data_IF_492002349483
#
_entry.id   IF_492002349483
#
_cell.length_a   1.000
_cell.length_b   1.000
_cell.length_c   1.000
_cell.angle_alpha   90.00
_cell.angle_beta   90.00
_cell.angle_gamma   90.00
#
_symmetry.space_group_name_H-M   'P 1'
#
loop_
_entity.id
_entity.type
_entity.pdbx_description
1 polymer ?
#
# COMPACT_ATOMS: atom_id res chain seq x y z
N UNK A 1 -10.60 -60.09 24.87
CA UNK A 1 -11.99 -60.06 24.60
C UNK A 1 -12.82 -58.73 25.14
N UNK A 2 -13.38 -57.76 24.28
CA UNK A 2 -13.76 -56.62 25.00
C UNK A 2 -14.68 -56.35 23.49
N UNK A 3 -16.07 -56.35 23.98
CA UNK A 3 -17.28 -56.28 22.88
C UNK A 3 -17.23 -54.61 22.87
N UNK A 4 -16.94 -54.39 21.52
CA UNK A 4 -17.77 -53.09 21.19
C UNK A 4 -19.40 -53.15 20.95
N UNK A 5 -20.51 -52.49 21.41
CA UNK A 5 -21.72 -52.69 20.96
C UNK A 5 -22.37 -51.33 19.64
N UNK A 6 -22.75 -52.15 18.97
CA UNK A 6 -22.83 -51.26 17.82
C UNK A 6 -23.81 -50.22 18.35
N UNK A 7 -24.69 -49.08 18.24
CA UNK A 7 -25.95 -48.15 17.86
C UNK A 7 -26.30 -48.08 16.76
N UNK A 8 -27.73 -48.46 16.41
CA UNK A 8 -28.30 -48.45 15.05
C UNK A 8 -28.85 -46.76 14.84
N UNK A 9 -28.72 -46.49 13.45
CA UNK A 9 -29.03 -44.99 12.50
C UNK A 9 -30.16 -44.93 12.86
N UNK A 10 -30.55 -43.54 13.05
CA UNK A 10 -31.55 -42.94 13.26
C UNK A 10 -32.12 -41.99 11.82
N UNK A 11 -33.56 -42.54 11.34
CA UNK A 11 -33.59 -42.15 10.19
C UNK A 11 -33.29 -40.43 9.78
N UNK A 12 -32.90 -39.55 8.42
CA UNK A 12 -33.08 -38.54 8.35
C UNK A 12 -34.68 -38.16 7.44
N UNK A 13 -35.32 -37.44 8.36
CA UNK A 13 -36.59 -37.22 7.22
C UNK A 13 -36.58 -35.89 6.63
N UNK A 14 -36.80 -36.22 5.39
CA UNK A 14 -36.69 -35.02 4.53
C UNK A 14 -37.80 -33.75 4.62
N UNK A 15 -37.54 -32.62 5.58
CA UNK A 15 -38.73 -31.70 5.41
C UNK A 15 -38.69 -30.89 4.11
N UNK A 16 -39.50 -31.18 2.98
CA UNK A 16 -39.21 -29.72 1.98
C UNK A 16 -39.42 -28.48 2.38
N UNK A 17 -39.35 -27.52 2.63
CA UNK A 17 -39.77 -26.50 3.28
C UNK A 17 -40.11 -25.18 1.64
N UNK A 18 -41.33 -25.31 1.74
CA UNK A 18 -41.35 -24.74 0.10
C UNK A 18 -41.87 -23.34 0.70
N UNK A 19 -40.46 -22.29 -0.14
CA UNK A 19 -40.23 -20.65 0.35
C UNK A 19 -41.44 -19.96 -0.41
N UNK A 20 -42.63 -19.77 -0.32
CA UNK A 20 -43.47 -18.91 -0.78
C UNK A 20 -43.02 -17.52 -0.92
N UNK A 21 -41.99 -17.24 -2.37
CA UNK A 21 -42.22 -15.76 -2.33
C UNK A 21 -43.02 -14.83 -2.37
N UNK A 22 -43.14 -14.31 -1.76
CA UNK A 22 -43.77 -12.73 -0.89
C UNK A 22 -43.44 -11.89 -1.87
N UNK A 23 -43.44 -11.20 -3.48
CA UNK A 23 -43.43 -10.04 -3.99
C UNK A 23 -44.06 -9.19 -3.33
N UNK A 24 -43.07 -8.11 -2.38
CA UNK A 24 -43.45 -6.83 -2.09
C UNK A 24 -43.32 -5.63 -2.90
N UNK A 25 -44.31 -5.59 -3.74
CA UNK A 25 -44.67 -3.77 -4.43
C UNK A 25 -43.59 -3.24 -4.01
N UNK A 26 -42.46 -2.40 -4.25
CA UNK A 26 -41.79 -1.10 -4.05
C UNK A 26 -42.97 -0.03 -4.02
N UNK A 27 -42.90 0.38 -3.12
CA UNK A 27 -43.84 1.75 -3.48
C UNK A 27 -43.15 2.88 -4.67
N UNK A 28 -43.75 4.04 -5.02
CA UNK A 28 -43.30 4.93 -6.52
C UNK A 28 -42.55 5.43 -5.53
N UNK A 29 -41.72 6.38 -6.69
CA UNK A 29 -40.80 6.92 -5.56
C UNK A 29 -40.98 8.32 -5.66
N UNK A 30 -40.60 8.97 -4.18
CA UNK A 30 -41.27 10.22 -4.10
C UNK A 30 -40.65 11.40 -4.82
N UNK A 31 -41.34 12.05 -5.22
CA UNK A 31 -41.22 13.35 -6.14
C UNK A 31 -40.58 14.23 -5.38
N UNK A 32 -39.40 14.74 -5.22
CA UNK A 32 -38.65 15.88 -4.64
C UNK A 32 -38.94 17.12 -5.18
N UNK A 33 -39.47 18.34 -4.77
CA UNK A 33 -39.40 19.69 -4.58
C UNK A 33 -38.29 20.28 -5.35
N UNK A 34 -38.11 20.50 -6.80
CA UNK A 34 -37.31 21.32 -7.37
C UNK A 34 -36.66 22.34 -6.69
N UNK A 35 -35.51 22.50 -6.22
CA UNK A 35 -34.91 24.01 -5.78
C UNK A 35 -35.06 24.86 -6.97
N UNK A 36 -35.21 26.01 -6.31
CA UNK A 36 -35.36 27.09 -7.44
C UNK A 36 -34.08 27.97 -7.54
N UNK A 37 -33.51 27.73 -9.12
CA UNK A 37 -32.20 28.29 -9.53
C UNK A 37 -32.26 30.05 -9.21
N UNK A 38 -31.23 29.79 -8.06
CA UNK A 38 -30.28 31.10 -7.98
C UNK A 38 -29.11 31.54 -9.25
N UNK A 39 -29.46 31.74 -9.64
CA UNK A 39 -27.84 32.21 -10.40
C UNK A 39 -27.39 33.29 -9.65
N UNK A 40 -25.98 33.00 -9.19
CA UNK A 40 -24.79 33.99 -8.89
C UNK A 40 -25.01 35.48 -9.63
N UNK A 41 -24.46 36.41 -9.17
CA UNK A 41 -24.12 37.77 -10.28
C UNK A 41 -22.60 37.52 -10.48
N UNK A 42 -22.16 37.35 -11.43
CA UNK A 42 -20.83 37.56 -12.13
C UNK A 42 -20.33 38.85 -11.52
N UNK A 43 -19.74 38.81 -10.75
CA UNK A 43 -18.73 39.48 -10.31
C UNK A 43 -17.38 39.93 -11.01
N UNK A 44 -17.21 40.68 -11.83
CA UNK A 44 -15.71 41.19 -12.52
C UNK A 44 -14.67 41.43 -11.50
N UNK A 45 -13.13 41.20 -11.68
CA UNK A 45 -12.46 41.01 -10.58
C UNK A 45 -11.45 42.77 -11.12
N UNK A 46 -11.37 43.04 -10.03
CA UNK A 46 -10.63 44.82 -10.15
C UNK A 46 -9.44 44.63 -10.84
N UNK A 47 -8.95 45.96 -11.73
CA UNK A 47 -7.66 45.58 -12.32
C UNK A 47 -6.85 46.22 -11.57
N UNK A 48 -5.38 45.78 -11.48
CA UNK A 48 -4.27 45.68 -10.78
C UNK A 48 -3.70 47.18 -10.94
N UNK A 49 -3.26 47.72 -10.35
CA UNK A 49 -2.65 48.81 -10.20
C UNK A 49 -1.27 49.19 -10.81
N UNK A 50 -0.63 49.72 -11.87
CA UNK A 50 0.27 50.28 -12.81
C UNK A 50 1.62 50.91 -11.66
N UNK A 51 2.37 50.32 -11.53
CA UNK A 51 3.53 50.34 -11.05
C UNK A 51 4.89 51.30 -12.21
N UNK A 52 4.83 52.60 -11.65
CA UNK A 52 5.95 53.27 -12.37
C UNK A 52 7.08 52.84 -12.32
N UNK A 53 7.96 52.79 -13.02
CA UNK A 53 9.69 53.25 -13.61
C UNK A 53 10.80 52.95 -12.72
N UNK A 54 11.59 52.08 -12.55
CA UNK A 54 12.67 52.00 -11.61
C UNK A 54 13.77 52.08 -12.49
N UNK A 55 14.11 52.67 -13.73
CA UNK A 55 15.47 52.53 -14.29
C UNK A 55 16.67 51.97 -13.89
N UNK A 56 17.08 50.92 -14.15
CA UNK A 56 18.21 50.43 -13.63
C UNK A 56 19.54 49.99 -15.24
N UNK A 57 20.48 50.64 -14.76
CA UNK A 57 21.18 50.86 -15.76
C UNK A 57 22.25 49.46 -16.24
N UNK A 58 22.49 49.27 -17.52
CA UNK A 58 23.19 48.64 -17.99
C UNK A 58 24.48 48.28 -17.35
N UNK A 59 25.47 47.02 -17.81
CA UNK A 59 26.55 47.10 -18.27
C UNK A 59 27.03 46.25 -18.49
N UNK A 60 27.90 46.59 -19.74
CA UNK A 60 28.84 45.23 -20.58
C UNK A 60 28.55 43.83 -21.06
N UNK A 61 28.38 43.78 -22.02
CA UNK A 61 29.06 42.71 -23.54
C UNK A 61 30.06 41.73 -23.03
N UNK A 62 29.00 40.30 -23.49
CA UNK A 62 29.95 38.70 -22.92
C UNK A 62 29.89 38.69 -24.76
N UNK A 63 31.10 38.22 -25.20
CA UNK A 63 32.02 37.91 -26.29
C UNK A 63 31.03 36.42 -26.70
N UNK A 64 31.23 35.65 -27.76
CA UNK A 64 30.36 34.75 -28.34
C UNK A 64 31.09 33.49 -28.18
N UNK A 65 30.23 32.68 -27.70
CA UNK A 65 30.35 31.26 -27.34
C UNK A 65 30.91 30.16 -28.69
N UNK A 66 32.00 29.52 -28.46
CA UNK A 66 32.24 28.17 -29.06
C UNK A 66 31.69 27.05 -29.31
N UNK A 67 31.79 26.84 -30.08
CA UNK A 67 30.61 25.12 -30.24
C UNK A 67 30.67 24.36 -28.86
N UNK A 68 29.09 23.89 -28.60
CA UNK A 68 29.27 23.50 -27.05
C UNK A 68 29.29 21.93 -27.37
N UNK A 69 29.83 21.24 -26.70
CA UNK A 69 30.36 19.87 -26.57
C UNK A 69 28.87 19.45 -26.13
N UNK A 70 28.42 18.36 -26.86
CA UNK A 70 27.22 18.24 -26.18
C UNK A 70 27.36 17.26 -24.59
N UNK A 71 26.16 17.64 -23.90
CA UNK A 71 26.42 17.26 -22.58
C UNK A 71 26.17 15.35 -22.45
N UNK A 72 27.38 14.88 -22.34
CA UNK A 72 26.94 13.20 -22.07
C UNK A 72 26.31 13.21 -21.02
N UNK A 73 24.91 11.99 -21.05
CA UNK A 73 24.32 12.13 -20.11
C UNK A 73 25.08 10.32 -19.10
N UNK A 74 25.79 11.28 -18.45
CA UNK A 74 26.73 10.40 -17.26
C UNK A 74 25.30 9.77 -16.56
N UNK A 75 25.16 8.42 -16.72
CA UNK A 75 24.30 7.74 -16.27
C UNK A 75 24.88 6.95 -14.47
N UNK A 76 24.52 8.22 -14.12
CA UNK A 76 24.95 8.07 -12.38
C UNK A 76 24.23 6.60 -12.02
N UNK A 77 25.06 5.53 -12.01
CA UNK A 77 24.27 3.76 -11.54
C UNK A 77 23.94 4.29 -9.99
N UNK A 78 23.09 4.87 -9.87
CA UNK A 78 22.61 4.73 -8.03
C UNK A 78 22.57 2.99 -7.84
N UNK A 79 23.93 2.97 -6.95
CA UNK A 79 24.36 1.64 -6.40
C UNK A 79 22.72 1.18 -6.05
N UNK A 80 22.38 0.46 -6.49
CA UNK A 80 21.06 0.06 -6.29
C UNK A 80 21.31 -1.72 -5.19
N UNK A 81 21.75 -0.82 -3.76
CA UNK A 81 21.62 -2.05 -2.46
C UNK A 81 20.57 -3.23 -2.38
N UNK A 82 19.98 -3.92 -3.21
CA UNK A 82 19.33 -4.88 -3.35
C UNK A 82 19.79 -5.65 -2.59
N UNK A 83 18.66 -6.39 -1.42
CA UNK A 83 18.83 -7.35 -0.38
C UNK A 83 18.71 -8.85 -1.75
N UNK A 84 19.92 -9.37 -2.24
CA UNK A 84 19.99 -10.37 -3.06
C UNK A 84 19.69 -11.55 -2.33
N UNK A 85 18.97 -12.36 -2.36
CA UNK A 85 19.20 -14.12 -2.04
C UNK A 85 19.10 -14.83 -3.04
N UNK A 86 20.60 -15.84 -2.95
CA UNK A 86 20.58 -16.94 -3.66
C UNK A 86 18.84 -17.67 -3.03
N UNK A 87 18.46 -18.30 -4.64
CA UNK A 87 17.16 -19.13 -4.26
C UNK A 87 17.25 -20.45 -5.08
N UNK A 88 17.52 -21.75 -4.64
CA UNK A 88 16.70 -23.15 -5.36
C UNK A 88 16.05 -23.16 -5.41
N UNK A 89 14.96 -23.28 -6.43
CA UNK A 89 13.70 -23.70 -6.74
C UNK A 89 13.83 -24.89 -6.22
N UNK A 90 14.53 -26.22 -6.23
CA UNK A 90 14.62 -27.69 -5.96
C UNK A 90 14.28 -27.46 -4.51
N UNK A 91 14.48 -26.36 -3.51
CA UNK A 91 14.77 -26.72 -2.15
C UNK A 91 13.01 -25.65 -1.66
N UNK A 92 12.65 -25.08 -2.54
CA UNK A 92 11.49 -24.47 -1.93
C UNK A 92 10.24 -25.47 -1.57
N UNK A 93 9.97 -25.59 -0.46
CA UNK A 93 9.25 -26.56 0.22
C UNK A 93 7.98 -25.61 0.71
N UNK A 94 6.42 -25.97 0.84
CA UNK A 94 5.68 -25.65 1.78
C UNK A 94 5.15 -26.45 2.98
N UNK A 95 5.33 -25.66 3.93
CA UNK A 95 5.27 -26.16 5.51
C UNK A 95 3.90 -25.53 6.09
N UNK A 96 3.30 -26.32 6.14
CA UNK A 96 2.18 -25.95 7.72
C UNK A 96 2.49 -25.99 8.94
N UNK A 97 3.14 -24.96 9.30
CA UNK A 97 3.69 -25.07 11.07
C UNK A 97 2.48 -24.39 12.04
N UNK A 98 2.06 -25.56 12.62
CA UNK A 98 1.46 -25.45 14.01
C UNK A 98 1.80 -25.13 15.18
N UNK A 99 1.98 -23.39 15.16
CA UNK A 99 2.24 -22.72 16.99
C UNK A 99 1.37 -23.15 17.67
N UNK A 100 1.15 -23.68 18.59
CA UNK A 100 0.01 -23.81 19.56
C UNK A 100 -1.84 -24.77 19.08
N UNK A 101 -2.30 -24.52 20.19
CA UNK A 101 -3.40 -25.13 20.05
C UNK A 101 -4.69 -25.01 18.42
N UNK A 102 -4.41 -23.40 18.38
CA UNK A 102 -5.23 -22.99 17.62
C UNK A 102 -4.71 -22.38 16.15
N UNK A 103 -3.55 -22.04 16.28
CA UNK A 103 -2.86 -21.52 15.40
C UNK A 103 -2.19 -22.46 14.54
N UNK A 104 -2.59 -22.33 12.90
CA UNK A 104 -1.39 -22.77 11.85
C UNK A 104 -1.28 -21.40 10.54
N UNK A 105 0.03 -21.89 10.35
CA UNK A 105 0.30 -20.32 9.55
C UNK A 105 0.86 -21.64 8.35
N UNK A 106 0.99 -21.25 6.69
CA UNK A 106 1.04 -21.89 5.78
C UNK A 106 2.48 -20.87 5.47
N UNK A 107 3.83 -21.50 5.16
CA UNK A 107 5.11 -21.68 5.21
C UNK A 107 6.02 -21.53 3.89
N UNK A 108 6.18 -20.77 3.38
CA UNK A 108 7.21 -21.13 2.69
C UNK A 108 8.81 -20.86 2.66
N UNK A 109 9.41 -22.31 2.67
CA UNK A 109 11.04 -22.42 3.11
C UNK A 109 12.28 -22.36 1.54
N UNK A 110 13.21 -21.92 1.49
CA UNK A 110 14.03 -21.95 1.00
C UNK A 110 15.31 -22.96 1.76
N UNK A 111 15.08 -24.39 1.61
CA UNK A 111 16.24 -25.39 2.26
C UNK A 111 15.58 -24.75 4.00
N UNK A 112 16.77 -24.01 4.78
CA UNK A 112 16.82 -23.68 5.88
C UNK A 112 16.02 -22.78 6.46
N UNK A 113 15.91 -21.72 5.56
CA UNK A 113 15.55 -20.18 5.74
C UNK A 113 14.10 -20.04 5.08
N UNK A 114 13.45 -19.38 5.83
CA UNK A 114 11.82 -19.00 5.81
C UNK A 114 11.85 -17.75 4.79
N UNK A 115 11.49 -18.21 3.54
CA UNK A 115 11.17 -17.48 2.51
C UNK A 115 10.17 -16.50 2.51
N UNK A 116 8.92 -16.97 2.84
CA UNK A 116 7.62 -15.87 3.07
C UNK A 116 6.44 -16.87 4.05
N UNK A 117 5.84 -16.02 4.59
CA UNK A 117 4.44 -16.60 5.84
C UNK A 117 3.37 -15.95 5.48
N UNK A 118 2.17 -17.19 5.21
CA UNK A 118 1.29 -16.86 4.10
C UNK A 118 -0.12 -16.84 5.63
N UNK A 119 0.20 -16.96 6.79
CA UNK A 119 -0.80 -17.06 7.85
C UNK A 119 -1.81 -18.12 7.88
N UNK A 120 -3.01 -18.78 7.61
CA UNK A 120 -3.75 -19.20 7.28
C UNK A 120 -3.88 -19.16 6.42
N UNK A 121 -3.60 -18.86 5.06
CA UNK A 121 -3.92 -18.45 3.36
C UNK A 121 -3.00 -19.87 2.97
N UNK A 122 -3.59 -21.02 2.42
CA UNK A 122 -2.77 -22.36 1.90
C UNK A 122 -3.46 -21.58 0.68
N UNK A 123 -4.30 -21.09 -0.35
CA UNK A 123 -4.34 -20.95 -2.05
C UNK A 123 -3.49 -19.92 -2.56
N UNK A 124 -2.97 -18.82 -1.32
CA UNK A 124 -2.15 -18.25 -1.59
C UNK A 124 -0.46 -18.69 -1.54
N UNK A 125 -0.66 -19.57 -0.91
CA UNK A 125 1.00 -20.09 -0.38
C UNK A 125 1.30 -20.54 -1.61
N UNK A 126 0.40 -21.80 -2.15
CA UNK A 126 0.63 -23.12 -3.17
C UNK A 126 0.40 -22.14 -4.14
N UNK A 127 -0.24 -20.83 -4.73
CA UNK A 127 -0.31 -19.96 -5.74
C UNK A 127 1.28 -19.36 -6.06
N UNK A 128 1.61 -19.36 -4.61
CA UNK A 128 3.16 -18.40 -4.91
C UNK A 128 4.43 -19.46 -5.26
N UNK A 129 4.22 -20.71 -4.26
CA UNK A 129 5.08 -21.82 -4.97
C UNK A 129 5.27 -21.75 -6.21
N UNK A 130 3.92 -22.14 -6.96
CA UNK A 130 3.42 -22.74 -8.04
C UNK A 130 4.70 -21.44 -8.67
N UNK A 131 3.68 -20.09 -8.68
CA UNK A 131 4.54 -19.25 -9.48
C UNK A 131 5.80 -19.14 -9.20
N UNK A 132 6.91 -19.08 -7.83
CA UNK A 132 8.25 -19.56 -8.12
C UNK A 132 8.78 -20.92 -9.27
N UNK A 133 8.13 -21.82 -8.66
CA UNK A 133 8.61 -22.69 -9.52
C UNK A 133 8.45 -22.81 -11.19
N UNK A 134 7.94 -22.11 -11.55
CA UNK A 134 7.70 -21.62 -12.96
C UNK A 134 8.53 -20.44 -13.37
N UNK A 135 7.98 -19.50 -12.59
CA UNK A 135 9.53 -18.83 -12.96
C UNK A 135 11.34 -19.06 -12.98
N UNK A 136 11.31 -20.46 -11.81
CA UNK A 136 12.79 -20.85 -11.62
C UNK A 136 13.78 -20.19 -11.21
N UNK A 137 13.72 -19.01 -10.41
CA UNK A 137 14.75 -17.70 -10.54
C UNK A 137 16.08 -18.12 -9.17
N UNK A 138 17.42 -18.14 -10.32
CA UNK A 138 18.37 -18.75 -8.98
C UNK A 138 18.52 -17.84 -7.95
N UNK A 139 18.37 -16.12 -8.65
CA UNK A 139 18.58 -15.19 -7.50
C UNK A 139 17.31 -14.06 -7.40
N UNK A 140 16.73 -14.04 -5.91
CA UNK A 140 15.60 -13.31 -5.76
C UNK A 140 16.31 -12.05 -4.91
N UNK A 141 15.27 -11.05 -5.51
CA UNK A 141 15.46 -9.48 -5.13
C UNK A 141 14.32 -9.03 -4.42
N UNK A 142 14.66 -8.45 -3.06
CA UNK A 142 13.78 -7.54 -2.52
C UNK A 142 13.58 -5.89 -2.96
N UNK A 143 12.76 -5.48 -2.88
CA UNK A 143 12.12 -4.10 -2.97
C UNK A 143 11.31 -3.75 -2.12
N UNK A 144 11.97 -2.65 -1.00
CA UNK A 144 11.46 -2.13 0.34
C UNK A 144 11.40 -2.81 1.47
N UNK A 145 11.71 -2.15 2.58
CA UNK A 145 11.90 -2.30 3.51
C UNK A 145 10.87 -1.60 5.46
N UNK A 146 10.70 -2.24 5.93
CA UNK A 146 11.13 -3.64 6.90
C UNK A 146 10.88 -5.04 5.97
N UNK A 147 9.11 -4.41 4.75
CA UNK A 147 8.86 -5.43 4.71
C UNK A 147 8.87 -5.50 2.52
N UNK A 148 9.23 -6.55 2.22
CA UNK A 148 8.94 -6.34 0.58
C UNK A 148 7.76 -5.64 0.10
N UNK A 149 8.07 -4.99 -0.68
CA UNK A 149 6.56 -4.19 -1.55
C UNK A 149 6.73 -4.87 -3.19
N UNK A 150 7.79 -4.84 -3.81
CA UNK A 150 8.13 -5.39 -4.98
C UNK A 150 9.26 -6.78 -5.15
N UNK A 151 9.03 -7.70 -5.57
CA UNK A 151 10.34 -8.89 -5.58
C UNK A 151 10.10 -8.92 -7.27
N UNK A 152 11.64 -9.27 -7.32
CA UNK A 152 12.14 -10.25 -8.61
C UNK A 152 12.84 -11.14 -8.57
N UNK A 153 12.67 -12.19 -9.64
CA UNK A 153 13.89 -13.36 -9.66
C UNK A 153 14.24 -13.26 -10.95
N UNK A 154 16.14 -13.11 -10.86
CA UNK A 154 16.81 -13.52 -12.11
C UNK A 154 17.04 -15.18 -11.98
N UNK A 155 16.99 -15.38 -13.35
CA UNK A 155 17.86 -16.78 -14.26
C UNK A 155 18.93 -16.12 -14.81
N UNK A 156 20.21 -16.63 -14.71
CA UNK A 156 21.63 -16.52 -15.21
C UNK A 156 21.60 -15.10 -15.16
N UNK A 157 21.12 -13.85 -14.33
CA UNK A 157 21.30 -13.24 -14.05
C UNK A 157 20.28 -11.39 -15.29
N UNK A 158 19.23 -12.85 -15.84
CA UNK A 158 18.22 -12.15 -17.18
C UNK A 158 16.74 -12.25 -16.16
N UNK A 159 15.77 -11.96 -15.92
CA UNK A 159 14.25 -12.00 -15.73
C UNK A 159 13.92 -13.06 -16.86
N UNK A 160 12.99 -14.17 -16.31
CA UNK A 160 12.12 -15.07 -17.07
C UNK A 160 11.31 -14.56 -17.79
N UNK A 161 11.16 -15.43 -18.76
CA UNK A 161 10.44 -14.58 -20.30
C UNK A 161 9.38 -16.02 -20.02
N UNK A 162 7.98 -14.74 -20.21
CA UNK A 162 6.83 -15.57 -20.32
C UNK A 162 6.22 -15.56 -21.80
N UNK A 163 6.25 -16.72 -22.27
CA UNK A 163 5.87 -16.79 -23.56
C UNK A 163 4.34 -16.30 -23.29
N UNK A 164 4.22 -14.65 -24.39
CA UNK A 164 2.75 -14.81 -24.31
C UNK A 164 1.76 -15.45 -25.09
N UNK A 165 0.86 -15.35 -23.98
CA UNK A 165 -0.47 -16.50 -23.99
C UNK A 165 -1.29 -15.91 -25.50
N UNK A 166 -0.34 -16.20 -26.57
CA UNK A 166 -1.44 -15.87 -27.80
C UNK A 166 -3.13 -16.12 -27.52
N UNK A 167 -3.98 -15.42 -26.71
CA UNK A 167 -5.31 -15.77 -26.38
C UNK A 167 -6.36 -15.25 -27.81
N UNK A 168 -5.59 -14.80 -28.65
CA UNK A 168 -6.23 -15.04 -30.04
C UNK A 168 -6.79 -16.85 -30.99
N UNK A 169 -7.36 -17.63 -29.92
CA UNK A 169 -7.88 -18.75 -30.65
C UNK A 169 -8.96 -18.15 -32.12
N UNK A 170 -7.50 -18.24 -32.86
CA UNK A 170 -8.34 -17.84 -34.59
C UNK A 170 -7.30 -19.33 -35.19
N UNK A 171 -7.81 -20.24 -35.26
CA UNK A 171 -7.10 -21.60 -35.45
C UNK A 171 -6.97 -21.50 -37.43
N UNK A 172 -7.14 -20.21 -38.06
CA UNK A 172 -6.92 -20.30 -39.31
C UNK A 172 -5.69 -19.15 -39.81
N UNK A 173 -4.31 -18.36 -39.00
CA UNK A 173 -3.54 -18.04 -39.22
C UNK A 173 -2.20 -18.83 -39.01
N UNK A 174 -2.16 -18.82 -40.33
CA UNK A 174 -0.92 -20.70 -41.06
C UNK A 174 0.37 -19.51 -40.97
N UNK A 175 1.15 -18.20 -40.14
CA UNK A 175 1.83 -17.41 -40.09
C UNK A 175 3.16 -18.53 -40.05
N UNK A 176 4.19 -18.87 -40.70
CA UNK A 176 5.41 -19.53 -40.25
C UNK A 176 6.49 -18.53 -39.71
N UNK A 177 6.09 -19.26 -38.94
CA UNK A 177 7.15 -18.64 -37.47
C UNK A 177 8.93 -18.47 -37.88
N UNK A 178 9.09 -18.05 -38.19
CA UNK A 178 10.68 -17.41 -38.17
C UNK A 178 11.04 -17.88 -36.99
N UNK A 179 11.88 -19.39 -36.79
CA UNK A 179 12.77 -19.59 -35.35
C UNK A 179 13.79 -18.55 -35.47
N UNK A 180 13.47 -17.71 -35.06
CA UNK A 180 14.78 -16.61 -34.25
C UNK A 180 15.35 -17.74 -32.94
N UNK A 181 16.61 -18.38 -33.44
CA UNK A 181 17.55 -19.02 -32.72
C UNK A 181 17.46 -18.85 -30.90
N UNK A 182 16.07 -18.97 -30.31
CA UNK A 182 15.97 -18.76 -28.64
C UNK A 182 16.94 -19.40 -27.69
N UNK A 183 17.78 -18.81 -27.45
CA UNK A 183 18.64 -19.31 -26.08
C UNK A 183 17.44 -20.40 -25.44
N UNK A 184 18.01 -21.56 -26.10
CA UNK A 184 17.21 -22.93 -25.53
C UNK A 184 17.33 -23.09 -23.48
N UNK A 185 18.28 -22.53 -23.42
CA UNK A 185 18.38 -22.72 -21.40
C UNK A 185 17.32 -21.57 -21.00
N UNK A 186 16.41 -20.37 -21.11
CA UNK A 186 15.63 -20.13 -20.37
C UNK A 186 14.29 -20.32 -19.98
N UNK A 187 14.08 -20.86 -18.87
CA UNK A 187 12.95 -21.21 -18.30
C UNK A 187 11.86 -20.27 -18.90
N UNK A 188 10.68 -21.05 -19.60
CA UNK A 188 9.01 -20.02 -20.31
C UNK A 188 8.19 -20.23 -19.04
N UNK A 189 7.81 -19.06 -18.76
CA UNK A 189 6.92 -18.84 -17.70
C UNK A 189 5.21 -19.30 -18.12
N UNK A 190 4.44 -20.29 -17.43
CA UNK A 190 3.01 -20.39 -17.74
C UNK A 190 2.13 -19.42 -17.43
N UNK A 191 2.56 -18.85 -16.72
CA UNK A 191 1.47 -17.95 -15.72
C UNK A 191 1.01 -18.29 -14.14
N UNK A 192 0.93 -19.74 -14.30
CA UNK A 192 0.62 -20.57 -13.00
C UNK A 192 0.05 -20.21 -12.03
N UNK A 193 -0.70 -19.29 -11.32
CA UNK A 193 -0.86 -18.81 -10.25
C UNK A 193 -0.92 -17.73 -9.79
N UNK A 194 -0.78 -16.96 -11.13
CA UNK A 194 -0.79 -15.53 -10.88
C UNK A 194 -2.26 -15.23 -11.12
N UNK A 195 -2.90 -14.50 -10.38
CA UNK A 195 -4.76 -13.92 -10.44
C UNK A 195 -4.41 -12.75 -11.68
N UNK A 196 -3.69 -11.93 -11.44
CA UNK A 196 -3.39 -10.74 -12.94
C UNK A 196 -2.23 -11.04 -13.18
N UNK A 197 -2.32 -10.29 -14.48
CA UNK A 197 -0.53 -9.77 -14.95
C UNK A 197 -0.62 -8.50 -15.63
N UNK A 198 -0.46 -7.21 -15.27
CA UNK A 198 -0.37 -6.24 -16.00
C UNK A 198 0.94 -5.79 -16.33
N UNK A 199 0.41 -5.73 -17.50
CA UNK A 199 1.71 -4.77 -18.55
C UNK A 199 1.99 -3.47 -17.98
N UNK A 200 3.48 -3.39 -18.27
CA UNK A 200 4.20 -2.08 -17.91
C UNK A 200 4.70 -1.45 -19.29
N UNK A 201 4.31 -0.20 -19.52
CA UNK A 201 4.89 0.65 -20.45
C UNK A 201 6.46 1.05 -20.12
N UNK A 202 7.30 0.36 -20.56
CA UNK A 202 9.03 0.37 -20.35
C UNK A 202 9.41 2.05 -20.93
N UNK A 203 8.45 2.75 -21.86
CA UNK A 203 8.95 3.93 -22.48
C UNK A 203 8.60 5.25 -21.25
N UNK A 204 7.39 4.91 -20.79
CA UNK A 204 6.69 5.80 -19.83
C UNK A 204 6.60 5.04 -18.11
N UNK A 205 7.38 4.79 -18.42
CA UNK A 205 7.58 4.15 -16.93
C UNK A 205 7.99 5.06 -16.02
N UNK A 206 7.54 5.63 -14.63
CA UNK A 206 8.10 6.76 -14.16
C UNK A 206 7.62 6.56 -12.72
N UNK A 207 8.65 6.84 -11.52
CA UNK A 207 7.90 7.05 -10.28
C UNK A 207 7.39 8.57 -10.39
N UNK A 208 6.29 9.32 -9.55
CA UNK A 208 5.70 10.19 -9.31
C UNK A 208 5.35 10.17 -8.05
N UNK A 209 4.99 11.22 -7.62
CA UNK A 209 4.54 11.75 -6.08
C UNK A 209 3.21 12.01 -6.04
N UNK A 210 2.16 11.36 -6.19
CA UNK A 210 0.55 11.12 -6.27
C UNK A 210 -0.24 11.22 -4.45
N UNK A 211 -0.76 12.64 -4.55
CA UNK A 211 -1.17 12.75 -3.08
C UNK A 211 -0.20 12.59 -1.48
N UNK A 212 0.99 12.78 -2.29
CA UNK A 212 2.01 12.83 -1.01
C UNK A 212 2.55 10.81 -0.89
N UNK A 213 2.15 10.20 -1.90
CA UNK A 213 2.83 8.88 -1.76
C UNK A 213 3.35 9.07 -2.93
N UNK A 214 4.55 8.00 -2.86
CA UNK A 214 5.46 7.71 -4.28
C UNK A 214 4.51 6.13 -4.81
N UNK A 215 4.27 7.01 -6.46
CA UNK A 215 3.91 5.37 -6.78
C UNK A 215 4.46 5.50 -8.25
N UNK A 216 4.47 4.03 -8.51
CA UNK A 216 4.86 3.63 -9.96
C UNK A 216 4.25 3.47 -10.51
N UNK A 217 4.16 4.64 -12.02
CA UNK A 217 3.09 4.32 -12.49
C UNK A 217 3.71 4.65 -14.35
N UNK A 218 2.60 4.33 -15.37
CA UNK A 218 2.89 4.16 -16.52
C UNK A 218 1.88 5.45 -17.04
N UNK A 219 1.64 5.29 -18.22
CA UNK A 219 0.55 6.24 -19.25
C UNK A 219 -0.74 5.92 -18.80
N UNK A 220 -0.57 4.67 -18.32
CA UNK A 220 -1.97 3.88 -19.04
C UNK A 220 -2.51 3.35 -17.29
N UNK A 221 -1.54 3.15 -16.12
CA UNK A 221 -1.68 2.47 -14.97
C UNK A 221 -0.64 2.95 -13.85
N UNK A 222 -1.65 3.10 -12.54
CA UNK A 222 -0.54 3.27 -11.39
C UNK A 222 -0.80 1.68 -10.96
N UNK A 223 0.92 0.97 -11.01
CA UNK A 223 0.94 0.03 -10.73
C UNK A 223 1.57 -0.38 -9.29
N UNK A 224 2.07 0.42 -8.51
CA UNK A 224 2.89 -0.21 -7.69
C UNK A 224 3.01 1.74 -6.19
N UNK A 225 2.22 1.35 -5.12
CA UNK A 225 2.18 2.30 -4.45
C UNK A 225 3.22 1.84 -3.17
N UNK A 226 4.34 2.84 -3.41
CA UNK A 226 5.74 2.64 -2.09
C UNK A 226 5.42 3.32 -0.83
N UNK A 227 4.01 3.91 -0.83
CA UNK A 227 3.84 5.11 0.26
C UNK A 227 5.03 6.26 0.76
N UNK A 228 5.58 6.29 1.52
CA UNK A 228 6.53 7.25 2.04
C UNK A 228 7.91 6.36 1.65
N UNK A 229 7.94 5.70 1.03
CA UNK A 229 9.31 4.96 0.51
C UNK A 229 10.33 5.40 -0.99
N UNK A 230 10.37 6.33 -1.66
CA UNK A 230 10.90 6.92 -2.21
C UNK A 230 11.69 6.32 -3.00
N UNK A 231 12.85 6.02 -2.02
CA UNK A 231 14.07 5.27 -2.16
C UNK A 231 14.12 3.84 -2.87
N UNK A 232 12.96 2.99 -2.11
CA UNK A 232 12.50 1.72 -2.91
C UNK A 232 11.77 1.88 -4.09
N UNK A 233 10.93 3.18 -4.22
CA UNK A 233 10.26 3.51 -5.51
C UNK A 233 11.78 3.14 -7.14
N UNK A 234 12.10 4.39 -6.33
CA UNK A 234 13.66 4.75 -7.31
C UNK A 234 14.40 2.97 -7.90
N UNK A 235 14.30 2.42 -7.11
CA UNK A 235 15.23 1.16 -6.62
C UNK A 235 14.02 0.04 -7.70
N UNK A 236 12.69 -0.28 -7.83
CA UNK A 236 12.38 -0.86 -8.57
C UNK A 236 11.85 -0.05 -9.88
N UNK A 237 12.21 1.26 -10.35
CA UNK A 237 12.04 1.74 -11.19
C UNK A 237 13.50 1.26 -12.05
N UNK A 238 14.64 1.51 -11.49
CA UNK A 238 16.16 1.41 -11.98
C UNK A 238 15.88 -0.05 -12.51
N UNK A 239 15.46 -1.55 -11.53
CA UNK A 239 15.72 -2.72 -12.10
C UNK A 239 14.13 -2.89 -13.01
N UNK A 240 13.29 -1.87 -13.37
CA UNK A 240 12.11 -2.94 -14.05
C UNK A 240 13.04 -1.31 -15.63
N UNK A 241 13.74 -0.72 -15.70
CA UNK A 241 14.49 -0.59 -16.91
C UNK A 241 16.03 -1.45 -17.22
N UNK A 242 16.74 -1.64 -16.11
CA UNK A 242 17.85 -2.22 -16.46
C UNK A 242 17.86 -3.60 -16.86
N UNK A 243 16.69 -4.32 -16.61
CA UNK A 243 16.16 -6.16 -16.80
C UNK A 243 15.05 -5.89 -17.84
N UNK A 244 14.29 -5.25 -18.16
CA UNK A 244 13.68 -5.24 -19.22
C UNK A 244 11.80 -5.69 -18.61
N UNK A 245 11.69 -5.50 -17.63
CA UNK A 245 10.43 -6.07 -16.46
C UNK A 245 9.28 -5.14 -16.85
N UNK A 246 8.65 -5.77 -18.06
CA UNK A 246 7.42 -5.75 -18.63
C UNK A 246 6.18 -5.82 -18.40
N UNK A 247 6.06 -6.69 -16.87
CA UNK A 247 4.72 -7.07 -16.55
C UNK A 247 5.27 -7.15 -14.96
N UNK A 248 3.90 -7.27 -14.39
CA UNK A 248 3.67 -7.21 -12.83
C UNK A 248 2.83 -8.18 -12.54
N UNK A 249 3.00 -9.35 -12.24
CA UNK A 249 2.43 -10.28 -11.88
C UNK A 249 1.75 -9.96 -10.54
N UNK A 250 0.50 -10.40 -10.07
CA UNK A 250 -0.29 -10.62 -8.92
C UNK A 250 -0.41 -11.72 -8.41
N UNK A 251 -0.21 -12.63 -6.93
CA UNK A 251 -0.99 -13.55 -6.81
C UNK A 251 -1.66 -13.17 -5.43
N UNK A 252 -2.97 -13.83 -5.43
CA UNK A 252 -3.94 -13.82 -4.54
C UNK A 252 -5.13 -12.91 -4.64
N UNK A 253 -6.18 -13.76 -4.36
CA UNK A 253 -7.62 -13.52 -5.29
C UNK A 253 -8.36 -12.06 -4.57
N UNK A 254 -8.30 -11.99 -3.80
CA UNK A 254 -8.94 -10.91 -2.14
C UNK A 254 -8.12 -9.72 -2.37
N UNK A 255 -6.71 -10.54 -2.09
CA UNK A 255 -5.71 -9.52 -1.59
C UNK A 255 -4.52 -9.93 -2.32
N UNK A 256 -3.32 -8.82 -2.87
CA UNK A 256 -2.27 -9.26 -2.99
C UNK A 256 -1.40 -9.54 -2.22
N UNK A 257 -0.73 -11.12 -2.27
CA UNK A 257 -0.10 -11.51 -1.44
C UNK A 257 0.85 -11.24 -1.55
N UNK A 258 1.69 -11.40 -3.55
CA UNK A 258 3.11 -11.23 -3.69
C UNK A 258 2.85 -10.34 -5.07
N UNK A 259 3.74 -9.60 -5.08
CA UNK A 259 4.08 -9.21 -6.60
C UNK A 259 5.09 -9.56 -6.67
N UNK A 260 5.61 -9.84 -8.08
CA UNK A 260 6.80 -10.26 -8.87
C UNK A 260 6.74 -9.88 -10.14
N UNK A 261 8.11 -9.05 -10.96
CA UNK A 261 7.76 -8.41 -11.49
C UNK A 261 8.71 -9.67 -12.35
N UNK A 262 8.40 -9.13 -14.07
CA UNK A 262 9.11 -10.43 -14.85
C UNK A 262 9.39 -9.74 -16.50
N UNK A 263 9.75 -10.52 -17.18
CA UNK A 263 10.12 -9.81 -18.47
C UNK A 263 9.07 -10.75 -19.33
N UNK A 264 8.25 -10.80 -20.55
CA UNK A 264 7.16 -11.23 -21.49
C UNK A 264 7.55 -10.25 -22.71
N UNK A 265 7.50 -11.23 -23.43
CA UNK A 265 7.21 -10.92 -25.33
C UNK A 265 6.47 -9.94 -25.84
N UNK A 266 6.99 -8.85 -26.34
CA UNK A 266 5.59 -7.65 -26.35
C UNK A 266 4.73 -8.16 -27.40
N UNK A 267 3.73 -8.12 -27.18
CA UNK A 267 2.21 -8.43 -28.37
C UNK A 267 1.68 -7.14 -28.06
N UNK A 268 2.35 -6.07 -29.29
CA UNK A 268 1.46 -4.74 -29.08
C UNK A 268 0.15 -4.53 -28.61
N UNK A 269 -0.10 -4.89 -26.90
CA UNK A 269 -1.47 -4.22 -27.16
C UNK A 269 -1.80 -2.84 -26.73
N UNK A 270 -3.00 -2.49 -28.26
CA UNK A 270 -3.64 -1.66 -28.12
C UNK A 270 -4.16 -0.96 -26.56
N UNK A 271 -3.90 -0.25 -26.61
CA UNK A 271 -3.99 0.49 -24.91
C UNK A 271 -5.64 1.32 -25.11
N UNK A 272 -6.20 1.45 -23.92
CA UNK A 272 -6.95 1.87 -24.12
C UNK A 272 -7.23 3.36 -24.55
N UNK A 273 -8.79 3.55 -25.19
CA UNK A 273 -8.96 5.08 -25.73
C UNK A 273 -8.10 6.25 -24.65
N UNK A 274 -8.06 7.14 -25.02
CA UNK A 274 -7.29 8.08 -24.12
C UNK A 274 -8.27 8.33 -23.32
N UNK A 275 -9.88 9.03 -23.47
CA UNK A 275 -10.89 9.71 -22.14
C UNK A 275 -10.96 8.16 -21.55
N UNK A 276 -11.07 7.44 -21.76
CA UNK A 276 -11.07 5.96 -20.82
C UNK A 276 -10.04 5.65 -19.98
N UNK A 277 -9.04 5.72 -20.59
CA UNK A 277 -7.69 5.69 -19.74
C UNK A 277 -7.53 6.48 -18.72
N UNK A 278 -7.88 8.24 -19.01
CA UNK A 278 -7.79 9.20 -17.85
C UNK A 278 -8.64 8.71 -16.81
N UNK A 279 -10.16 8.44 -17.00
CA UNK A 279 -10.47 8.26 -15.95
C UNK A 279 -10.77 6.58 -14.82
N UNK A 280 -9.87 5.67 -16.01
CA UNK A 280 -9.03 4.65 -15.39
C UNK A 280 -8.10 5.08 -14.35
N UNK A 281 -7.19 5.68 -14.67
CA UNK A 281 -6.22 6.55 -13.67
C UNK A 281 -6.68 7.40 -12.76
N UNK A 282 -7.89 8.26 -12.77
CA UNK A 282 -8.35 8.83 -11.80
C UNK A 282 -9.10 7.62 -11.01
N UNK A 283 -9.97 7.07 -11.27
CA UNK A 283 -10.58 5.92 -10.95
C UNK A 283 -9.29 5.19 -9.36
N UNK A 284 -7.80 4.61 -10.38
CA UNK A 284 -6.77 4.32 -9.55
C UNK A 284 -6.52 5.01 -8.47
N UNK A 285 -6.02 6.50 -8.70
CA UNK A 285 -5.64 7.16 -8.06
C UNK A 285 -6.96 7.53 -6.59
N UNK A 286 -7.91 7.32 -6.61
CA UNK A 286 -8.77 8.03 -5.70
C UNK A 286 -9.37 6.60 -4.73
N UNK A 287 -8.79 5.44 -5.38
CA UNK A 287 -8.68 3.84 -4.82
C UNK A 287 -7.14 3.88 -3.83
N UNK A 288 -6.20 4.33 -4.22
CA UNK A 288 -4.85 4.50 -3.40
C UNK A 288 -5.37 3.98 -2.26
N UNK A 289 -4.31 3.10 -1.17
CA UNK A 289 -4.23 3.57 -0.18
C UNK A 289 -2.97 2.54 0.61
N UNK A 290 -1.98 3.24 1.00
CA UNK A 290 -2.46 4.78 2.07
C UNK A 290 -2.00 5.48 1.04
N UNK A 291 -3.16 6.93 1.18
CA UNK A 291 -2.65 8.39 0.50
C UNK A 291 -1.97 8.99 1.57
N UNK A 292 -1.36 10.17 1.49
CA UNK A 292 -0.71 11.26 2.45
C UNK A 292 -2.13 12.22 2.97
N UNK A 293 -1.57 12.44 4.06
CA UNK A 293 -2.88 13.25 5.30
C UNK A 293 -2.08 14.84 4.38
N UNK A 294 -3.59 15.10 4.01
CA UNK A 294 -3.60 16.83 3.83
C UNK A 294 -3.67 17.57 4.68
N UNK A 295 -2.48 18.50 4.98
CA UNK A 295 -2.38 19.24 6.10
C UNK A 295 -2.51 20.88 5.14
N UNK A 296 -3.23 22.01 5.50
CA UNK A 296 -3.44 23.37 5.20
C UNK A 296 -2.13 23.79 5.49
N UNK A 297 -1.88 24.48 4.53
CA UNK A 297 -0.50 25.35 4.20
C UNK A 297 0.72 24.47 4.60
N UNK A 298 0.77 23.29 4.65
CA UNK A 298 1.86 22.10 4.64
C UNK A 298 2.12 21.22 3.61
N UNK A 299 0.83 20.87 3.05
CA UNK A 299 0.41 19.88 1.85
C UNK A 299 0.29 18.67 2.29
N UNK A 300 0.39 17.51 1.46
CA UNK A 300 0.41 15.94 1.83
C UNK A 300 1.50 15.54 2.68
N UNK A 301 1.35 15.53 3.97
CA UNK A 301 2.26 14.31 5.10
C UNK A 301 2.20 13.49 5.17
N UNK A 302 2.80 12.23 5.86
CA UNK A 302 2.37 10.91 6.75
C UNK A 302 2.14 10.05 5.81
N UNK A 303 1.29 9.55 6.70
CA UNK A 303 0.13 8.09 6.20
C UNK A 303 -1.48 7.95 5.97
N UNK A 304 -2.07 8.21 5.56
CA UNK A 304 -3.57 7.88 5.98
C UNK A 304 -3.63 6.52 5.31
N UNK A 305 -4.46 5.38 5.94
CA UNK A 305 -4.63 4.36 5.94
C UNK A 305 -6.25 4.42 6.07
N UNK A 306 -7.00 3.88 5.48
CA UNK A 306 -8.39 3.41 5.22
C UNK A 306 -8.41 2.80 5.41
N UNK A 307 -9.59 2.12 6.18
CA UNK A 307 -10.14 0.62 6.62
C UNK A 307 -11.24 0.28 7.01
N UNK A 308 -12.02 -1.04 6.69
CA UNK A 308 -13.34 -0.95 7.44
C UNK A 308 -13.13 -1.52 9.23
N UNK A 309 -13.81 -1.13 10.24
CA UNK A 309 -13.76 -1.71 11.69
C UNK A 309 -14.04 -2.75 11.39
N UNK A 310 -14.95 -3.10 10.56
CA UNK A 310 -15.26 -4.13 10.97
C UNK A 310 -14.95 -5.61 10.11
N UNK A 311 -13.32 -5.35 9.68
CA UNK A 311 -12.53 -5.90 8.98
C UNK A 311 -11.35 -6.11 9.59
N UNK A 312 -11.38 -5.21 11.07
CA UNK A 312 -9.89 -6.03 11.86
C UNK A 312 -9.99 -7.49 12.40
N UNK A 313 -8.84 -7.84 12.36
CA UNK A 313 -8.39 -8.77 13.15
C UNK A 313 -7.32 -8.66 14.17
N UNK A 314 -7.04 -9.63 15.18
CA UNK A 314 -5.93 -9.59 16.29
C UNK A 314 -5.61 -10.90 15.28
N UNK A 315 -4.05 -10.61 15.80
CA UNK A 315 -2.67 -11.82 14.76
C UNK A 315 -1.31 -11.63 16.18
N UNK A 316 -1.23 -13.09 16.12
CA UNK A 316 0.05 -13.06 16.97
C UNK A 316 1.46 -13.51 16.05
N UNK A 317 2.05 -12.51 16.41
CA UNK A 317 3.51 -12.56 15.59
C UNK A 317 4.76 -11.87 16.28
N UNK A 318 5.61 -12.52 16.36
CA UNK A 318 6.73 -12.98 17.14
C UNK A 318 6.56 -12.35 18.73
N UNK A 319 5.27 -12.94 19.48
CA UNK A 319 4.57 -13.25 20.77
C UNK A 319 4.11 -12.12 21.07
N UNK A 320 3.98 -10.97 20.19
CA UNK A 320 3.35 -10.19 19.88
C UNK A 320 2.08 -10.07 19.71
N UNK A 321 0.60 -9.65 20.20
CA UNK A 321 -0.73 -9.38 19.90
C UNK A 321 -0.55 -7.86 19.00
N UNK A 322 -1.14 -7.94 17.85
CA UNK A 322 -1.34 -7.00 16.69
C UNK A 322 -2.55 -7.02 16.40
N UNK A 323 -3.20 -5.69 15.92
CA UNK A 323 -4.20 -5.35 15.81
C UNK A 323 -4.27 -4.91 14.15
N UNK A 324 -4.57 -5.71 13.39
CA UNK A 324 -4.12 -5.77 11.68
C UNK A 324 -5.60 -5.46 11.14
N UNK A 325 -5.37 -4.56 9.63
CA UNK A 325 -6.05 -4.42 8.87
C UNK A 325 -6.37 -5.68 7.73
N UNK A 326 -7.42 -5.87 7.25
CA UNK A 326 -7.63 -6.90 5.99
C UNK A 326 -6.35 -6.70 5.18
N UNK A 327 -5.59 -5.67 4.90
CA UNK A 327 -4.43 -5.76 4.02
C UNK A 327 -2.82 -5.82 4.78
N UNK A 328 -3.41 -6.01 6.08
CA UNK A 328 -1.94 -6.51 7.15
C UNK A 328 -1.46 -5.20 7.72
N UNK A 329 -2.33 -4.05 7.17
CA UNK A 329 -1.40 -2.98 7.69
C UNK A 329 -1.52 -3.01 9.22
N UNK A 330 -0.87 -3.08 9.98
CA UNK A 330 -0.22 -2.94 11.47
C UNK A 330 -0.67 -1.70 12.38
N UNK A 331 -2.32 -2.00 13.14
CA UNK A 331 -2.71 -0.35 13.53
C UNK A 331 -1.88 -0.17 15.14
N UNK A 332 -1.97 -1.37 15.43
CA UNK A 332 -0.92 -1.32 17.04
C UNK A 332 -0.70 -2.24 17.77
N UNK A 333 0.07 -2.52 17.77
CA UNK A 333 1.15 -3.56 18.68
C UNK A 333 0.99 -3.65 20.40
N UNK A 334 0.05 -4.82 21.53
CA UNK A 334 -0.42 -4.71 22.76
C UNK A 334 0.36 -5.74 23.26
N UNK A 335 2.26 -6.30 23.07
CA UNK A 335 2.62 -7.10 24.24
C UNK A 335 2.14 -8.28 23.85
N UNK A 336 2.69 -9.32 24.75
CA UNK A 336 2.09 -10.98 25.04
C UNK A 336 0.74 -11.17 24.99
N UNK A 337 0.07 -10.39 26.23
CA UNK A 337 -1.15 -10.08 26.59
C UNK A 337 -2.15 -9.83 25.42
N UNK A 338 -3.26 -10.85 25.44
CA UNK A 338 -4.21 -10.95 23.94
C UNK A 338 -5.24 -9.97 24.97
N UNK A 339 -5.74 -9.94 25.64
CA UNK A 339 -6.38 -8.93 26.51
C UNK A 339 -6.87 -7.77 26.52
N UNK A 340 -5.80 -7.22 26.41
CA UNK A 340 -5.38 -6.01 26.12
C UNK A 340 -5.52 -5.25 24.43
N UNK A 341 -5.42 -6.23 23.65
CA UNK A 341 -5.44 -6.42 21.85
C UNK A 341 -6.77 -6.54 22.14
N UNK A 342 -7.84 -7.34 22.54
CA UNK A 342 -8.80 -7.79 22.35
C UNK A 342 -9.78 -6.13 22.48
N UNK A 343 -9.38 -5.84 24.12
CA UNK A 343 -9.99 -4.33 24.28
C UNK A 343 -9.44 -3.55 23.51
N UNK A 344 -8.61 -3.36 22.45
CA UNK A 344 -8.25 -2.31 21.95
C UNK A 344 -9.07 -2.77 20.76
N UNK A 345 -8.74 -3.92 20.15
CA UNK A 345 -9.99 -3.80 19.16
C UNK A 345 -11.30 -3.55 18.89
N UNK A 346 -11.94 -4.14 20.22
CA UNK A 346 -13.38 -3.81 20.49
C UNK A 346 -13.75 -1.95 20.09
N UNK A 347 -12.23 -1.63 21.17
CA UNK A 347 -12.44 0.50 21.12
C UNK A 347 -12.55 0.30 20.05
N UNK A 348 -11.52 0.34 18.85
CA UNK A 348 -11.33 0.69 17.68
C UNK A 348 -12.92 0.36 16.39
N UNK A 349 -13.96 -0.85 17.23
CA UNK A 349 -14.72 -1.43 16.13
C UNK A 349 -15.69 -0.41 17.11
N UNK A 350 -16.17 0.20 18.00
CA UNK A 350 -17.49 0.62 18.71
C UNK A 350 -17.18 2.20 18.39
N UNK A 351 -15.98 2.23 18.46
CA UNK A 351 -15.45 4.22 17.46
C UNK A 351 -15.65 4.00 16.26
N UNK A 352 -15.83 3.21 15.80
CA UNK A 352 -16.11 3.13 13.68
C UNK A 352 -15.36 3.75 13.13
N UNK A 353 -13.81 3.79 13.91
CA UNK A 353 -13.10 4.05 13.34
C UNK A 353 -12.25 3.58 11.97
N UNK A 354 -12.41 4.94 10.68
CA UNK A 354 -12.41 4.28 9.42
C UNK A 354 -11.44 4.41 8.99
N UNK A 355 -10.04 5.57 9.12
CA UNK A 355 -8.91 5.64 8.91
C UNK A 355 -8.06 5.80 9.87
N UNK A 356 -6.75 5.25 9.75
CA UNK A 356 -5.36 6.38 10.75
C UNK A 356 -4.56 7.30 9.94
N UNK A 357 -4.22 8.24 10.24
CA UNK A 357 -3.09 8.45 9.74
C UNK A 357 -1.70 8.40 10.96
N UNK A 358 -0.31 8.24 10.51
CA UNK A 358 0.47 8.45 10.74
C UNK A 358 1.65 9.46 10.39
N UNK A 359 2.50 10.38 10.87
CA UNK A 359 3.70 10.92 10.73
C UNK A 359 4.62 11.12 11.98
N UNK A 360 5.53 10.70 11.61
CA UNK A 360 6.57 10.07 12.48
C UNK A 360 6.17 9.68 13.85
N UNK A 361 6.05 10.28 14.77
CA UNK A 361 5.40 9.43 16.24
C UNK A 361 3.96 9.82 16.51
N UNK A 362 3.37 10.68 15.47
CA UNK A 362 1.78 11.27 15.53
C UNK A 362 1.08 10.62 14.73
N UNK A 363 0.03 9.31 16.01
CA UNK A 363 -1.11 8.78 15.42
C UNK A 363 -2.17 9.44 15.35
N UNK A 364 -3.03 9.66 14.38
CA UNK A 364 -4.14 10.35 14.45
C UNK A 364 -5.44 9.02 13.80
N UNK A 365 -6.73 9.30 14.86
CA UNK A 365 -8.04 8.23 14.09
C UNK A 365 -8.91 9.21 13.62
N UNK A 366 -9.54 8.46 12.43
CA UNK A 366 -10.58 9.21 12.00
C UNK A 366 -11.41 8.57 12.21
N UNK A 367 -12.73 9.09 11.81
CA UNK A 367 -14.33 8.71 11.85
C UNK A 367 -14.96 9.74 10.51
N UNK A 368 -14.97 9.07 9.79
CA UNK A 368 -15.47 9.64 8.36
C UNK A 368 -15.03 11.05 8.04
N UNK A 369 -13.59 10.64 7.95
CA UNK A 369 -12.78 12.10 7.14
C UNK A 369 -12.57 13.19 8.47
N UNK A 370 -13.55 13.00 9.53
CA UNK A 370 -13.16 13.98 10.93
C UNK A 370 -12.52 13.60 12.12
N UNK A 371 -11.72 13.93 12.77
CA UNK A 371 -10.84 13.54 13.75
C UNK A 371 -11.79 12.94 14.61
N UNK A 372 -11.19 11.68 15.85
CA UNK A 372 -11.77 11.64 17.04
C UNK A 372 -12.29 12.61 18.03
N UNK A 373 -13.53 12.37 18.10
CA UNK A 373 -14.07 13.20 19.28
C UNK A 373 -14.14 13.01 20.37
N UNK A 374 -14.72 11.28 20.15
CA UNK A 374 -15.20 10.69 21.51
C UNK A 374 -14.23 9.48 21.88
N UNK A 375 -13.65 9.69 22.73
CA UNK A 375 -12.98 8.42 23.17
C UNK A 375 -13.45 7.84 24.25
N UNK A 376 -13.13 6.46 24.32
CA UNK A 376 -13.76 5.46 24.81
C UNK A 376 -13.21 5.47 26.72
N UNK A 377 -14.59 5.06 27.59
CA UNK A 377 -13.71 5.04 28.76
C UNK A 377 -12.98 4.30 29.28
N UNK A 378 -12.01 3.88 28.67
CA UNK A 378 -10.68 2.88 29.10
C UNK A 378 -9.45 3.70 28.65
N UNK A 379 -9.53 4.68 27.85
CA UNK A 379 -8.72 5.94 27.24
C UNK A 379 -7.78 6.39 28.60
N UNK A 380 -6.40 6.22 28.23
CA UNK A 380 -5.75 6.91 29.17
C UNK A 380 -5.45 8.38 28.58
N UNK A 381 -6.31 9.61 28.54
CA UNK A 381 -6.22 10.85 28.31
C UNK A 381 -5.28 11.88 29.03
N UNK A 382 -4.35 12.70 27.95
CA UNK A 382 -3.79 14.19 28.55
C UNK A 382 -4.31 14.76 27.79
N UNK A 383 -4.59 16.09 28.32
CA UNK A 383 -4.94 17.14 27.57
C UNK A 383 -3.61 18.40 27.57
N UNK A 384 -3.85 19.12 26.45
CA UNK A 384 -2.46 19.84 26.04
C UNK A 384 -3.33 20.88 24.75
N UNK A 385 -2.83 22.00 25.01
CA UNK A 385 -3.24 23.69 24.10
C UNK A 385 -2.31 23.03 22.98
N UNK A 386 -3.14 23.02 21.86
CA UNK A 386 -2.15 23.07 20.51
C UNK A 386 -1.84 24.37 20.37
N UNK A 387 -2.24 25.27 20.87
CA UNK A 387 -1.73 27.05 20.29
C UNK A 387 -0.43 27.14 21.34
N UNK A 388 -0.39 26.39 22.67
CA UNK A 388 1.17 26.55 23.30
C UNK A 388 1.85 25.65 22.91
N UNK A 389 2.24 24.67 21.37
CA UNK A 389 3.06 23.50 21.31
C UNK A 389 4.04 24.30 20.05
N UNK A 390 5.44 23.92 21.18
CA UNK A 390 6.84 24.37 20.48
C UNK A 390 7.24 23.41 20.49
N UNK A 391 8.25 23.21 19.43
CA UNK A 391 9.85 21.96 18.98
C UNK A 391 10.47 22.56 19.86
N UNK A 392 10.99 22.03 21.35
CA UNK A 392 11.87 21.76 21.92
C UNK A 392 13.31 20.89 22.00
N UNK A 393 14.29 21.18 22.00
CA UNK A 393 15.68 20.94 21.78
C UNK A 393 16.94 20.53 22.65
N UNK A 394 16.87 19.31 23.29
CA UNK A 394 17.74 19.16 24.77
C UNK A 394 18.44 18.00 24.27
N UNK A 395 19.97 18.57 24.07
CA UNK A 395 20.64 17.52 23.98
C UNK A 395 20.57 17.05 22.70
N UNK A 396 20.47 15.90 22.53
CA UNK A 396 20.30 15.04 20.92
C UNK A 396 18.93 14.51 20.81
N UNK A 397 17.47 14.96 21.94
CA UNK A 397 16.41 14.63 21.50
C UNK A 397 15.45 16.22 20.92
N UNK A 398 14.92 15.92 20.12
CA UNK A 398 13.72 16.91 19.74
C UNK A 398 12.81 16.10 20.17
N UNK A 399 11.65 16.86 20.80
CA UNK A 399 10.24 16.19 20.78
C UNK A 399 9.51 17.99 20.90
N UNK A 400 7.96 17.84 20.68
CA UNK A 400 6.50 18.82 20.79
C UNK A 400 6.34 18.81 22.09
N UNK A 401 6.44 20.28 23.04
CA UNK A 401 6.03 20.55 24.01
C UNK A 401 4.95 21.38 24.43
N UNK A 402 3.71 20.81 25.57
CA UNK A 402 3.12 22.12 25.91
C UNK A 402 3.17 22.41 26.86
N UNK A 403 3.75 23.94 27.28
CA UNK A 403 4.42 24.54 28.31
C UNK A 403 5.55 23.77 28.81
N UNK A 404 6.85 23.26 28.44
CA UNK A 404 7.87 22.58 28.26
C UNK A 404 7.34 21.04 28.76
N UNK A 405 6.06 20.33 28.98
CA UNK A 405 5.92 18.96 28.93
C UNK A 405 6.04 18.30 28.07
N UNK A 406 7.08 17.07 27.64
CA UNK A 406 6.65 16.67 26.55
C UNK A 406 5.60 15.65 25.82
N UNK A 407 4.64 16.43 24.56
CA UNK A 407 3.84 15.93 24.05
C UNK A 407 4.28 14.17 23.08
N UNK A 408 5.21 14.80 21.98
CA UNK A 408 5.68 13.58 21.58
C UNK A 408 7.09 13.98 21.14
N UNK A 409 8.09 12.71 20.76
CA UNK A 409 9.15 12.61 20.47
C UNK A 409 9.50 13.46 18.60
N UNK A 410 10.33 13.66 18.15
CA UNK A 410 10.47 13.89 16.81
C UNK A 410 11.80 13.65 16.48
N UNK A 411 12.40 13.63 14.71
CA UNK A 411 13.46 13.45 14.56
C UNK A 411 14.44 14.65 14.45
N UNK A 412 13.87 15.56 14.22
CA UNK A 412 14.34 17.11 13.97
C UNK A 412 13.20 18.01 14.48
N UNK A 413 13.80 19.06 14.40
CA UNK A 413 12.82 20.39 14.27
C UNK A 413 12.15 20.94 13.49
N UNK A 414 12.03 20.47 11.79
CA UNK A 414 11.18 20.47 10.83
C UNK A 414 10.11 19.48 11.05
N UNK A 415 10.45 18.27 11.35
CA UNK A 415 9.33 17.42 11.87
C UNK A 415 8.34 17.65 13.41
N UNK A 416 9.27 18.22 13.87
CA UNK A 416 8.23 18.77 15.29
C UNK A 416 7.60 19.87 14.49
N UNK A 417 7.81 20.74 13.66
CA UNK A 417 6.91 21.83 13.37
C UNK A 417 5.76 21.27 12.24
N UNK A 418 5.70 20.16 11.72
CA UNK A 418 4.77 19.65 11.02
C UNK A 418 4.19 18.88 11.57
N UNK A 419 4.21 18.26 12.76
CA UNK A 419 3.63 17.96 13.41
C UNK A 419 2.86 19.14 14.26
N UNK A 420 3.21 19.89 14.72
CA UNK A 420 2.89 21.51 15.10
C UNK A 420 1.72 21.23 14.45
N UNK A 421 2.04 21.68 12.98
CA UNK A 421 1.04 22.18 11.80
C UNK A 421 -0.24 21.03 11.92
N UNK A 422 0.24 19.60 11.95
CA UNK A 422 -0.53 18.48 11.70
C UNK A 422 -2.01 19.02 12.99
N UNK A 423 -1.36 19.38 14.20
CA UNK A 423 -2.20 19.17 15.73
C UNK A 423 -2.98 20.26 15.90
N UNK A 424 -3.08 21.11 14.89
CA UNK A 424 -3.61 22.67 14.89
C UNK A 424 -4.65 22.15 14.18
N UNK A 425 -4.11 22.19 12.40
CA UNK A 425 -5.28 22.09 11.50
C UNK A 425 -6.10 21.34 11.84
N UNK A 426 -6.19 19.28 12.68
CA UNK A 426 -6.94 18.95 13.25
C UNK A 426 -7.70 19.33 14.39
N UNK A 427 -7.24 21.01 15.36
CA UNK A 427 -7.80 21.18 16.85
C UNK A 427 -7.51 19.96 17.85
N UNK A 428 -6.51 19.02 17.53
CA UNK A 428 -6.00 17.89 18.63
C UNK A 428 -5.39 18.87 19.41
N UNK A 429 -6.22 18.64 21.12
CA UNK A 429 -6.19 18.84 22.52
C UNK A 429 -6.12 17.62 23.32
N UNK A 430 -5.98 16.27 22.93
CA UNK A 430 -5.82 15.31 23.46
C UNK A 430 -4.78 14.30 23.38
N UNK A 431 -4.00 14.05 24.02
CA UNK A 431 -3.37 12.83 23.98
C UNK A 431 -3.60 11.29 24.15
N UNK A 432 -4.23 10.62 23.28
CA UNK A 432 -4.85 9.34 24.34
C UNK A 432 -4.06 8.08 24.21
N UNK A 433 -4.13 6.83 25.30
CA UNK A 433 -3.63 5.81 24.60
C UNK A 433 -4.34 5.02 25.41
N UNK A 434 -4.48 3.81 24.55
CA UNK A 434 -5.34 2.78 24.76
C UNK A 434 -3.83 1.05 24.43
N UNK A 435 -3.77 0.27 25.64
CA UNK A 435 -3.03 -0.49 26.06
C UNK A 435 -2.02 -0.41 27.43
N UNK A 436 -1.51 -0.79 28.33
CA UNK A 436 -0.99 -1.63 29.72
C UNK A 436 0.30 0.04 29.63
N UNK A 437 0.68 -0.21 28.77
CA UNK A 437 1.48 0.77 28.67
C UNK A 437 2.41 1.47 26.89
N UNK A 438 2.65 2.79 26.92
CA UNK A 438 3.17 3.51 25.88
C UNK A 438 3.83 2.81 24.37
N UNK A 439 4.64 1.49 25.14
CA UNK A 439 5.48 1.07 24.16
C UNK A 439 4.74 -0.36 23.55
N UNK A 440 3.52 -0.64 24.41
CA UNK A 440 2.53 -1.78 24.29
C UNK A 440 0.94 -1.23 23.92
N UNK A 441 0.46 -1.06 23.36
CA UNK A 441 -0.54 -0.15 22.82
C UNK A 441 -0.82 0.85 21.51
N UNK A 442 -1.27 1.41 21.39
CA UNK A 442 -1.64 2.61 20.62
C UNK A 442 -2.00 3.75 21.22
N UNK A 443 -1.30 5.15 20.88
CA UNK A 443 -0.71 6.22 21.21
C UNK A 443 -1.23 6.96 20.27
N UNK A 444 -2.90 7.92 20.33
CA UNK A 444 -3.14 8.82 19.04
C UNK A 444 -3.52 9.89 19.25
N UNK A 445 -3.79 11.10 19.02
CA UNK A 445 -4.14 12.27 18.85
C UNK A 445 -5.94 12.35 18.86
N UNK A 446 -6.23 12.97 19.37
CA UNK A 446 -7.53 13.43 19.51
C UNK A 446 -8.15 14.89 19.74
N UNK A 447 -9.14 14.86 19.77
CA UNK A 447 -10.33 16.61 19.41
C UNK A 447 -10.36 15.92 21.34
N UNK A 448 -11.25 17.11 21.92
CA UNK A 448 -12.39 17.24 22.70
C UNK A 448 -13.43 18.02 22.36
N UNK A 449 -15.06 17.69 22.25
CA UNK A 449 -15.75 18.58 21.78
C UNK A 449 -15.66 19.79 22.25
#
# INVERSE_FOLDING_TARGET
>A
MGRWLLVPAVGTTMMVLALATAQQSLPPPATFPRRPAVSPPLSEPPAAPVQPGKVIASPATSSPAGPGTAPSLRSDTVAVSNQRMPLKVAELTLKRLVTGADSASWQIWAGHRLFRDFADDEESARAVLTTLRDQRPEEWFLIGSPHPIVEYGLVNGQPPLMLGRTGSGDPRSGSSFLTHQLDTHRPLMSGTGLHAILPIDLRTIRLEQIHGVWVLRDDHNLLINFADQQAAGEQALAAIRRHGLNRLGIVGRRRPVFRCLFAATEEGREGLPEPLRRQHLQLQSDALNPIGLAVPGVGYVGLLHRFDPRSLSLRKQGGQWQIVTADDYVLGQFGPAESHAADALRLLREGQFTAIARYGPATLLFRQEQIAHRLPLHTHVRVFDPRNLRVVTTGQRCFVADQGRPVCDCRDSAEGQTIIAILQAFGCNLLAHIGPTPRQGLTFFARHP
#
